data_IF_543270927841
#
_entry.id   IF_543270927841
#
_cell.length_a   1.000
_cell.length_b   1.000
_cell.length_c   1.000
_cell.angle_alpha   90.00
_cell.angle_beta   90.00
_cell.angle_gamma   90.00
#
_symmetry.space_group_name_H-M   'P 1'
#
loop_
_entity.id
_entity.type
_entity.pdbx_description
1 polymer ?
#
# COMPACT_ATOMS: atom_id res chain seq x y z
N UNK A 1 -13.88 -18.22 35.11
CA UNK A 1 -14.50 -16.55 34.83
C UNK A 1 -13.74 -15.41 34.66
N UNK A 2 -13.06 -15.46 36.65
CA UNK A 2 -12.49 -14.37 36.82
C UNK A 2 -10.79 -14.26 36.08
N UNK A 3 -10.36 -15.34 35.32
CA UNK A 3 -8.87 -15.29 34.74
C UNK A 3 -9.27 -14.65 33.41
N UNK A 4 -10.29 -15.10 32.89
CA UNK A 4 -10.81 -14.90 31.48
C UNK A 4 -11.03 -13.19 31.54
N UNK A 5 -11.78 -12.74 32.06
CA UNK A 5 -12.34 -11.36 32.47
C UNK A 5 -10.97 -11.03 32.47
N UNK A 6 -9.98 -10.67 33.55
CA UNK A 6 -8.93 -10.24 33.39
C UNK A 6 -7.55 -10.54 32.97
N UNK A 7 -8.03 -11.34 31.56
CA UNK A 7 -7.06 -11.48 30.61
C UNK A 7 -7.25 -10.05 29.28
N UNK A 8 -8.49 -10.22 29.28
CA UNK A 8 -9.34 -9.34 28.30
C UNK A 8 -9.15 -8.21 28.83
N UNK A 9 -9.12 -7.63 30.09
CA UNK A 9 -9.08 -6.47 30.60
C UNK A 9 -7.90 -5.99 30.17
N UNK A 10 -6.58 -6.66 30.29
CA UNK A 10 -5.10 -6.79 30.09
C UNK A 10 -4.72 -6.34 28.74
N UNK A 11 -5.69 -6.95 28.02
CA UNK A 11 -5.59 -6.91 26.35
C UNK A 11 -6.28 -5.10 25.72
N UNK A 12 -7.17 -5.02 26.54
CA UNK A 12 -8.09 -4.18 26.26
C UNK A 12 -7.17 -2.36 26.68
N UNK A 13 -6.65 -2.99 27.83
CA UNK A 13 -6.50 -1.36 28.42
C UNK A 13 -4.55 -1.13 28.34
N UNK A 14 -4.08 -2.74 28.19
CA UNK A 14 -2.29 -2.55 28.08
C UNK A 14 -2.18 -2.69 26.31
N UNK A 15 -2.39 -3.97 25.77
CA UNK A 15 -2.26 -4.46 24.65
C UNK A 15 -2.70 -3.62 23.16
N UNK A 16 -3.94 -3.06 23.27
CA UNK A 16 -4.50 -2.14 22.81
C UNK A 16 -3.65 -0.68 22.41
N UNK A 17 -3.52 -0.41 23.66
CA UNK A 17 -2.30 1.17 23.37
C UNK A 17 -0.92 0.40 22.83
N UNK A 18 -0.48 -0.56 22.84
CA UNK A 18 1.17 -0.68 22.08
C UNK A 18 0.56 -1.14 20.88
N UNK A 19 -0.50 -1.75 20.53
CA UNK A 19 -0.74 -1.71 18.85
C UNK A 19 -1.13 -0.46 18.32
N UNK A 20 -1.63 0.30 19.22
CA UNK A 20 -2.10 1.67 18.75
C UNK A 20 -0.55 2.57 18.75
N UNK A 21 0.21 2.75 19.38
CA UNK A 21 1.30 3.07 19.33
C UNK A 21 1.98 2.59 18.32
N UNK A 22 2.30 1.71 18.37
CA UNK A 22 3.00 0.91 17.10
C UNK A 22 2.63 1.51 15.52
N UNK A 23 1.28 1.76 15.17
CA UNK A 23 1.18 1.89 14.51
C UNK A 23 0.95 3.59 14.56
N UNK A 24 0.95 4.09 15.10
CA UNK A 24 1.48 5.70 15.73
C UNK A 24 3.12 5.90 15.11
N UNK A 25 3.83 5.42 15.42
CA UNK A 25 5.19 5.38 15.41
C UNK A 25 5.80 5.01 14.06
N UNK A 26 5.28 3.95 13.59
CA UNK A 26 5.18 3.19 12.17
C UNK A 26 4.76 4.45 11.28
N UNK A 27 3.63 5.39 11.25
CA UNK A 27 3.34 5.99 10.43
C UNK A 27 4.22 7.25 10.83
N UNK A 28 4.87 8.00 12.15
CA UNK A 28 5.62 8.96 12.07
C UNK A 28 7.22 8.50 11.02
N UNK A 29 8.02 7.46 11.73
CA UNK A 29 9.07 6.85 11.50
C UNK A 29 8.99 7.00 9.74
N UNK A 30 8.21 6.66 9.15
CA UNK A 30 7.86 6.31 7.55
C UNK A 30 7.23 6.86 6.63
N UNK A 31 7.09 8.00 7.17
CA UNK A 31 6.54 9.54 6.34
C UNK A 31 7.12 9.62 4.62
N UNK A 32 8.09 9.18 4.62
CA UNK A 32 8.86 9.41 3.07
C UNK A 32 8.54 8.05 2.58
N UNK A 33 8.05 6.83 3.00
CA UNK A 33 7.91 5.59 2.40
C UNK A 33 5.89 5.55 2.00
N UNK A 34 5.83 6.36 0.81
CA UNK A 34 4.09 6.35 0.85
C UNK A 34 3.10 5.35 0.83
N UNK A 35 3.77 4.50 0.71
CA UNK A 35 3.13 3.22 0.37
C UNK A 35 2.94 1.96 1.89
N UNK A 36 4.27 2.21 2.51
CA UNK A 36 3.94 1.86 3.30
C UNK A 36 2.85 2.62 4.62
N UNK A 37 2.89 3.74 4.33
CA UNK A 37 2.52 4.87 5.33
C UNK A 37 1.00 4.62 4.86
N UNK A 38 0.75 4.61 3.72
CA UNK A 38 -0.92 4.34 3.32
C UNK A 38 -1.19 3.11 4.29
N UNK A 39 -0.41 1.91 3.83
CA UNK A 39 -1.18 0.78 4.54
C UNK A 39 -1.25 1.00 6.07
N UNK A 40 -0.05 1.84 6.55
CA UNK A 40 -0.68 1.70 7.74
C UNK A 40 -1.47 2.79 8.38
N UNK A 41 -2.21 4.07 7.86
CA UNK A 41 -2.58 4.31 8.28
C UNK A 41 -3.77 3.81 7.64
N UNK A 42 -4.25 3.33 6.63
CA UNK A 42 -6.02 2.05 6.21
C UNK A 42 -5.12 1.30 7.93
N UNK A 43 -4.49 0.36 7.73
CA UNK A 43 -4.59 -0.21 8.85
C UNK A 43 -5.22 0.17 10.70
N UNK A 44 -4.53 1.61 10.58
CA UNK A 44 -5.42 2.44 12.02
C UNK A 44 -6.36 2.55 11.51
N UNK A 45 -6.98 2.94 10.72
CA UNK A 45 -8.05 3.61 10.38
C UNK A 45 -9.40 2.80 10.29
N UNK A 46 -8.81 1.35 10.23
CA UNK A 46 -10.18 0.27 10.11
C UNK A 46 -10.66 -0.13 11.86
N UNK A 47 -9.20 0.33 12.59
CA UNK A 47 -9.74 0.07 14.14
C UNK A 47 -10.61 0.64 14.59
N UNK A 48 -11.12 1.72 13.88
CA UNK A 48 -12.29 2.58 14.41
C UNK A 48 -13.18 2.83 13.24
N UNK A 49 -13.22 2.03 12.10
CA UNK A 49 -14.66 2.34 11.12
C UNK A 49 -15.01 0.76 10.84
N UNK A 50 -16.10 0.58 11.42
CA UNK A 50 -16.92 -1.05 11.26
C UNK A 50 -17.22 -1.08 9.68
N UNK A 51 -17.96 -0.23 9.33
CA UNK A 51 -17.64 -0.79 7.86
C UNK A 51 -16.71 -1.09 6.93
N UNK A 52 -15.57 -0.32 7.21
CA UNK A 52 -14.36 -0.93 6.39
C UNK A 52 -13.36 -2.09 7.38
N UNK A 53 -13.84 -2.53 8.06
CA UNK A 53 -12.85 -3.51 9.06
C UNK A 53 -12.83 -4.43 9.08
N UNK A 54 -11.72 -5.00 7.89
CA UNK A 54 -11.50 -6.31 7.49
C UNK A 54 -10.14 -6.82 8.39
N UNK A 55 -10.55 -7.62 9.30
CA UNK A 55 -9.72 -8.30 10.87
C UNK A 55 -8.25 -9.11 10.30
N UNK A 56 -8.64 -9.86 8.57
CA UNK A 56 -7.61 -10.34 7.98
C UNK A 56 -6.29 -9.24 7.62
N UNK A 57 -6.52 -8.02 6.77
CA UNK A 57 -5.75 -6.87 6.95
C UNK A 57 -4.91 -6.49 7.88
N UNK A 58 -5.82 -6.40 9.12
CA UNK A 58 -5.08 -6.06 10.17
C UNK A 58 -4.02 -7.11 10.96
N UNK A 59 -4.81 -8.26 10.57
CA UNK A 59 -3.37 -9.03 11.54
C UNK A 59 -2.41 -9.44 10.62
N UNK A 60 -2.66 -9.61 9.26
CA UNK A 60 -1.70 -9.42 8.10
C UNK A 60 -0.55 -8.31 8.20
N UNK A 61 -1.15 -7.12 8.60
CA UNK A 61 -0.37 -6.18 8.89
C UNK A 61 0.73 -5.88 9.77
N UNK A 62 -0.22 -6.73 10.90
CA UNK A 62 0.80 -6.61 12.39
C UNK A 62 2.16 -8.02 12.65
N UNK A 63 1.56 -9.10 11.36
CA UNK A 63 1.85 -10.04 11.21
C UNK A 63 3.35 -9.38 10.60
N UNK A 64 3.18 -8.59 9.98
CA UNK A 64 4.73 -8.39 9.00
C UNK A 64 5.58 -7.46 9.97
N UNK A 65 4.46 -6.75 11.20
CA UNK A 65 5.34 -5.69 11.54
C UNK A 65 6.05 -6.51 12.93
N UNK A 66 5.93 -7.61 13.27
CA UNK A 66 6.47 -8.86 14.27
C UNK A 66 7.67 -8.89 13.61
N UNK A 67 7.43 -9.58 12.65
CA UNK A 67 8.43 -10.40 11.49
C UNK A 67 9.83 -9.48 11.38
N UNK A 68 9.32 -7.78 11.58
CA UNK A 68 10.02 -7.00 11.42
C UNK A 68 10.93 -6.57 12.44
N UNK A 69 10.06 -6.34 13.63
CA UNK A 69 10.68 -5.81 14.80
C UNK A 69 11.30 -7.17 15.83
N UNK A 70 10.99 -8.39 15.53
CA UNK A 70 11.35 -9.49 16.31
C UNK A 70 12.19 -10.53 15.13
N UNK A 71 13.32 -10.32 14.25
CA UNK A 71 13.69 -11.03 13.55
C UNK A 71 14.47 -11.96 14.23
N UNK A 72 14.60 -13.12 13.43
CA UNK A 72 15.21 -14.39 13.33
C UNK A 72 14.69 -15.71 14.03
N UNK A 73 15.25 -17.09 14.29
CA UNK A 73 14.34 -17.83 14.81
C UNK A 73 13.74 -17.93 15.85
N UNK A 74 14.78 -17.50 17.29
CA UNK A 74 14.40 -17.39 18.38
C UNK A 74 13.22 -16.97 18.97
N UNK A 75 12.74 -15.32 17.89
CA UNK A 75 11.69 -15.10 17.88
C UNK A 75 10.51 -15.42 17.67
N UNK A 76 10.66 -16.63 17.18
CA UNK A 76 9.35 -17.35 16.21
C UNK A 76 7.96 -17.20 17.33
N UNK A 77 8.31 -18.11 18.44
CA UNK A 77 7.44 -18.58 19.71
C UNK A 77 6.79 -17.00 19.92
N UNK A 78 7.42 -15.74 20.15
CA UNK A 78 7.12 -14.71 20.58
C UNK A 78 6.23 -13.99 19.73
N UNK A 79 6.64 -14.20 18.17
CA UNK A 79 5.99 -13.24 16.96
C UNK A 79 4.08 -14.09 17.04
N UNK A 80 4.25 -15.68 16.90
CA UNK A 80 3.10 -16.49 17.14
C UNK A 80 2.21 -16.11 18.50
N UNK A 81 3.32 -16.05 19.49
CA UNK A 81 2.58 -15.66 20.44
C UNK A 81 1.43 -14.14 20.45
N UNK A 82 2.38 -12.86 19.81
CA UNK A 82 2.26 -11.99 19.98
C UNK A 82 0.60 -11.69 18.80
N UNK A 83 0.79 -12.74 17.90
CA UNK A 83 -0.60 -12.49 16.84
C UNK A 83 -1.70 -13.23 17.78
N UNK A 84 -1.50 -13.95 18.06
CA UNK A 84 -2.42 -14.85 19.41
C UNK A 84 -3.17 -13.92 20.11
N UNK A 85 -2.54 -13.04 20.87
CA UNK A 85 -3.17 -11.65 21.67
C UNK A 85 -3.35 -10.69 20.69
N UNK A 86 -3.12 -10.82 19.43
CA UNK A 86 -3.88 -9.78 18.27
C UNK A 86 -4.97 -10.18 18.03
N UNK A 87 -5.14 -11.09 17.83
CA UNK A 87 -6.38 -11.73 17.01
C UNK A 87 -7.42 -11.98 18.26
N UNK A 88 -7.22 -12.16 19.45
CA UNK A 88 -7.99 -12.40 20.41
C UNK A 88 -8.50 -10.95 21.27
N UNK A 89 -7.61 -9.94 21.51
CA UNK A 89 -7.80 -8.15 21.09
C UNK A 89 -8.99 -8.32 20.24
N UNK A 90 -8.66 -7.95 18.90
CA UNK A 90 -9.05 -7.56 17.43
C UNK A 90 -11.02 -8.62 17.82
N UNK A 91 -11.07 -9.69 18.39
CA UNK A 91 -12.35 -10.37 18.59
C UNK A 91 -13.00 -9.93 19.94
N UNK A 92 -12.69 -9.27 20.77
CA UNK A 92 -13.33 -8.46 21.88
C UNK A 92 -14.01 -7.78 21.32
N UNK A 93 -15.61 -7.45 22.22
CA UNK A 93 -16.15 -6.65 21.83
C UNK A 93 -15.49 -5.08 22.23
N UNK A 94 -15.19 -4.79 23.21
CA UNK A 94 -14.32 -3.59 23.97
C UNK A 94 -13.06 -4.24 23.32
N UNK A 95 -12.22 -2.95 22.66
CA UNK A 95 -10.86 -3.10 21.82
C UNK A 95 -9.96 -1.76 22.55
N UNK A 96 -10.44 -0.71 23.47
CA UNK A 96 -9.59 0.20 24.25
C UNK A 96 -9.25 0.89 23.09
N UNK A 97 -8.95 0.68 21.59
CA UNK A 97 -8.58 1.84 21.33
C UNK A 97 -8.71 2.92 21.37
N UNK A 98 -8.17 4.20 21.44
CA UNK A 98 -8.27 5.70 21.32
C UNK A 98 -7.91 5.93 19.96
N UNK A 99 -8.33 6.89 19.17
CA UNK A 99 -8.29 7.83 18.25
C UNK A 99 -7.15 8.98 17.87
N UNK A 100 -6.08 9.03 17.02
CA UNK A 100 -5.37 10.16 17.46
C UNK A 100 -5.57 10.85 15.79
N UNK A 101 -5.97 12.21 15.85
CA UNK A 101 -6.87 12.79 14.70
C UNK A 101 -5.77 13.34 14.18
N UNK A 102 -4.65 14.06 15.21
CA UNK A 102 -3.33 14.95 14.61
C UNK A 102 -2.87 13.84 13.83
N UNK A 103 -2.27 12.39 14.32
CA UNK A 103 -1.75 11.71 13.36
C UNK A 103 -2.47 11.23 12.00
N UNK A 104 -4.05 11.10 12.09
CA UNK A 104 -4.66 10.83 10.83
C UNK A 104 -4.26 11.92 10.17
N UNK A 105 -4.63 12.98 10.19
CA UNK A 105 -4.23 14.11 9.17
C UNK A 105 -2.78 14.61 8.95
N UNK A 106 -2.00 14.05 9.50
CA UNK A 106 -0.42 14.52 9.22
C UNK A 106 0.27 13.53 8.35
N UNK A 107 -0.39 12.29 8.32
CA UNK A 107 -0.51 11.19 7.35
C UNK A 107 -1.16 11.32 6.13
N UNK A 108 -2.27 11.99 6.32
CA UNK A 108 -3.58 12.31 4.93
C UNK A 108 -2.64 13.33 4.24
N UNK A 109 -2.41 14.25 5.11
CA UNK A 109 -1.59 16.02 4.43
C UNK A 109 -0.19 15.11 3.50
N UNK A 110 0.93 14.09 3.69
CA UNK A 110 1.75 13.75 3.06
C UNK A 110 0.89 12.76 1.86
N UNK A 111 0.15 12.00 2.14
CA UNK A 111 -0.60 11.04 1.53
C UNK A 111 -1.16 11.53 -0.07
N UNK A 112 -1.79 12.88 0.40
CA UNK A 112 -2.72 13.74 -0.70
C UNK A 112 -1.86 14.67 -1.18
N UNK A 113 -0.65 14.73 -1.54
CA UNK A 113 0.38 15.15 -1.77
C UNK A 113 0.61 15.14 -3.46
N UNK A 114 0.18 14.04 -3.73
CA UNK A 114 -0.31 13.25 -5.31
C UNK A 114 -1.40 13.13 -5.52
N UNK A 115 -1.88 14.04 -6.61
CA UNK A 115 -3.29 13.84 -7.17
C UNK A 115 -3.69 12.65 -7.39
N UNK A 116 -5.07 12.27 -7.74
CA UNK A 116 -5.82 10.79 -7.68
C UNK A 116 -5.20 9.89 -8.84
N UNK A 117 -5.00 10.97 -9.82
CA UNK A 117 -4.40 10.55 -11.33
C UNK A 117 -3.17 10.24 -11.29
N UNK A 118 -2.21 10.88 -10.96
CA UNK A 118 -0.85 10.45 -9.96
C UNK A 118 -0.51 9.11 -9.57
N UNK A 119 -1.31 9.20 -8.55
CA UNK A 119 -1.15 7.89 -7.33
C UNK A 119 -1.75 6.50 -8.42
N UNK A 120 -2.32 6.65 -9.45
CA UNK A 120 -3.02 5.92 -10.18
C UNK A 120 -2.27 5.49 -11.47
N UNK A 121 -1.79 6.01 -11.48
CA UNK A 121 -0.19 5.90 -12.67
C UNK A 121 0.94 5.62 -11.90
N UNK A 122 0.89 5.85 -10.85
CA UNK A 122 2.32 4.94 -9.83
C UNK A 122 1.76 3.34 -9.78
N UNK A 123 0.67 3.25 -9.24
CA UNK A 123 0.44 1.87 -8.93
C UNK A 123 0.04 1.23 -10.28
N UNK A 124 -0.18 1.54 -11.30
CA UNK A 124 -0.24 0.71 -12.75
C UNK A 124 1.30 0.73 -12.96
N UNK A 125 2.55 1.69 -12.70
CA UNK A 125 3.50 1.62 -13.03
C UNK A 125 4.26 0.04 -12.47
N UNK A 126 4.19 0.44 -11.04
CA UNK A 126 4.24 -0.89 -10.34
C UNK A 126 3.69 -2.34 -10.18
N UNK A 127 2.59 -2.59 -10.61
CA UNK A 127 1.82 -3.62 -11.35
C UNK A 127 2.28 -4.23 -12.25
N UNK A 128 2.68 -3.23 -13.37
CA UNK A 128 3.14 -3.43 -14.14
C UNK A 128 4.54 -4.11 -14.28
N UNK A 129 5.45 -3.44 -13.69
CA UNK A 129 6.84 -4.14 -13.06
C UNK A 129 7.16 -5.45 -12.58
N UNK A 130 5.56 -6.17 -12.25
CA UNK A 130 5.33 -7.53 -11.39
C UNK A 130 4.82 -7.96 -12.63
N UNK A 131 4.24 -7.82 -13.91
CA UNK A 131 3.79 -8.60 -15.07
C UNK A 131 5.29 -8.37 -15.93
N UNK A 132 4.79 -10.26 -16.58
CA UNK A 132 5.31 -10.99 -17.53
C UNK A 132 6.21 -10.05 -18.98
N UNK A 133 5.37 -8.44 -19.28
CA UNK A 133 5.27 -8.10 -20.49
C UNK A 133 6.78 -8.08 -21.29
N UNK A 134 7.26 -8.51 -22.16
CA UNK A 134 8.48 -8.54 -22.43
C UNK A 134 8.50 -6.80 -22.86
N UNK A 135 10.41 -6.07 -22.34
CA UNK A 135 10.67 -4.91 -22.65
C UNK A 135 10.94 -4.81 -24.37
N UNK A 136 10.72 -3.80 -24.92
CA UNK A 136 10.82 -4.40 -26.44
C UNK A 136 12.24 -3.41 -26.62
N UNK A 137 12.73 -3.96 -27.80
CA UNK A 137 14.26 -3.95 -27.82
C UNK A 137 14.18 -3.54 -29.21
N UNK A 138 15.13 -2.46 -29.83
CA UNK A 138 15.40 -2.07 -30.93
C UNK A 138 16.16 -3.50 -31.74
N UNK A 139 16.86 -3.94 -31.43
CA UNK A 139 17.66 -5.27 -31.74
C UNK A 139 16.71 -6.03 -32.13
N UNK A 140 15.51 -6.28 -31.92
CA UNK A 140 14.52 -7.34 -32.32
C UNK A 140 13.69 -7.02 -33.49
N UNK A 141 13.58 -5.65 -33.55
CA UNK A 141 13.04 -5.13 -35.17
C UNK A 141 14.11 -4.48 -36.51
N UNK A 142 15.30 -3.91 -35.80
CA UNK A 142 16.33 -3.73 -36.99
C UNK A 142 17.04 -4.30 -37.77
N UNK A 143 16.95 -5.32 -37.54
CA UNK A 143 17.62 -6.90 -37.95
C UNK A 143 19.31 -6.13 -37.92
N UNK A 144 20.22 -7.04 -38.66
CA UNK A 144 21.75 -6.70 -38.50
C UNK A 144 21.87 -5.83 -39.17
N UNK A 145 21.52 -4.95 -40.44
CA UNK A 145 22.27 -3.83 -40.84
C UNK A 145 21.39 -2.47 -40.30
N UNK A 146 20.81 -2.49 -39.51
CA UNK A 146 20.18 -1.40 -38.77
C UNK A 146 20.73 -1.17 -37.81
N UNK A 147 21.53 -2.24 -37.19
CA UNK A 147 22.23 -1.73 -35.68
C UNK A 147 23.43 -0.98 -35.82
N UNK A 148 23.89 -1.09 -37.46
CA UNK A 148 24.94 -0.60 -37.71
C UNK A 148 24.75 1.06 -37.96
N UNK A 149 23.75 1.41 -38.66
CA UNK A 149 23.20 2.47 -38.93
C UNK A 149 22.56 3.45 -38.04
N UNK A 150 21.75 3.25 -36.84
CA UNK A 150 21.39 3.62 -36.14
C UNK A 150 22.25 3.95 -34.60
N UNK A 151 21.70 4.94 -34.02
CA UNK A 151 22.48 4.98 -32.68
C UNK A 151 20.81 5.89 -31.59
N UNK A 152 21.21 5.59 -30.35
CA UNK A 152 20.00 6.16 -29.81
C UNK A 152 20.74 7.96 -29.15
N UNK A 153 20.02 8.81 -29.51
CA UNK A 153 20.77 10.14 -29.42
C UNK A 153 21.01 9.94 -27.66
N UNK A 154 20.15 9.14 -27.07
CA UNK A 154 20.72 9.00 -25.05
C UNK A 154 22.13 8.57 -25.03
N UNK A 155 22.66 8.19 -26.08
CA UNK A 155 23.99 7.67 -25.81
C UNK A 155 23.94 6.03 -25.46
N UNK A 156 22.74 5.65 -25.13
CA UNK A 156 22.44 4.34 -24.63
C UNK A 156 22.26 3.08 -25.30
N UNK A 157 22.52 1.89 -25.51
CA UNK A 157 22.39 0.66 -26.12
C UNK A 157 21.57 0.47 -26.71
N UNK A 158 21.42 -0.17 -28.37
CA UNK A 158 20.43 -0.30 -28.75
C UNK A 158 19.71 -1.69 -28.52
N UNK A 159 20.80 -2.42 -27.24
CA UNK A 159 19.90 -3.93 -26.86
C UNK A 159 19.59 -3.50 -25.32
N UNK A 160 19.39 -2.13 -24.83
CA UNK A 160 18.98 -1.75 -23.94
C UNK A 160 16.80 -1.49 -23.74
N UNK A 161 16.90 -2.35 -23.60
CA UNK A 161 14.88 -2.59 -23.69
C UNK A 161 14.03 -1.14 -23.10
N UNK A 162 12.96 -0.86 -23.68
CA UNK A 162 11.96 0.28 -23.36
C UNK A 162 11.38 -0.78 -22.87
N UNK A 163 10.95 -0.75 -21.60
CA UNK A 163 9.86 -1.21 -20.65
C UNK A 163 8.38 -1.27 -21.36
N UNK A 164 7.87 -2.03 -22.01
CA UNK A 164 6.69 -2.78 -22.58
C UNK A 164 5.49 -2.12 -21.74
N UNK A 165 5.66 -1.09 -20.87
CA UNK A 165 5.00 -0.58 -20.11
C UNK A 165 4.65 0.66 -21.00
N UNK A 166 5.48 1.57 -21.78
CA UNK A 166 5.47 2.62 -22.86
C UNK A 166 5.47 2.19 -23.98
N UNK A 167 5.21 0.93 -24.35
CA UNK A 167 4.91 0.41 -25.64
C UNK A 167 3.41 0.35 -26.02
N UNK A 168 3.03 0.56 -27.34
CA UNK A 168 1.73 -0.03 -28.12
C UNK A 168 1.13 -1.59 -27.06
N UNK A 169 1.75 -1.78 -27.38
CA UNK A 169 1.61 -3.33 -26.35
C UNK A 169 1.24 -3.56 -25.56
N UNK A 170 2.06 -2.93 -24.91
CA UNK A 170 1.95 -2.52 -23.52
C UNK A 170 0.73 -1.74 -22.56
N UNK A 171 0.31 -0.75 -23.55
CA UNK A 171 -0.83 0.05 -23.47
C UNK A 171 -2.04 -1.06 -23.61
N UNK A 172 -2.49 -1.18 -24.68
CA UNK A 172 -3.19 -2.22 -25.36
C UNK A 172 -3.69 -3.49 -24.75
N UNK A 173 -2.93 -3.84 -24.11
CA UNK A 173 -3.09 -5.49 -23.90
C UNK A 173 -3.26 -5.37 -22.08
N UNK A 174 -2.27 -4.37 -21.34
CA UNK A 174 -2.37 -4.07 -20.04
C UNK A 174 -2.89 -3.24 -19.50
N UNK A 175 -2.30 -2.03 -19.76
CA UNK A 175 -2.46 -0.98 -18.84
C UNK A 175 -4.54 -0.47 -19.53
N UNK A 176 -4.95 -0.47 -20.61
CA UNK A 176 -6.29 -0.12 -20.45
C UNK A 176 -7.27 -1.13 -20.28
N UNK A 177 -6.50 -2.23 -19.45
CA UNK A 177 -7.73 -3.10 -19.06
C UNK A 177 -7.50 -3.05 -17.41
N UNK A 178 -6.26 -2.45 -17.23
CA UNK A 178 -6.35 -2.34 -15.07
C UNK A 178 -6.38 -1.03 -15.04
N UNK A 179 -6.49 0.03 -15.85
CA UNK A 179 -6.66 1.80 -15.16
C UNK A 179 -7.56 1.80 -14.50
N UNK A 180 -9.27 1.04 -15.03
CA UNK A 180 -10.41 0.91 -14.60
C UNK A 180 -10.31 0.73 -13.25
N UNK A 181 -9.80 -0.63 -13.57
CA UNK A 181 -10.08 -1.52 -12.06
C UNK A 181 -8.95 -0.64 -10.87
N UNK A 182 -7.73 -0.34 -11.48
CA UNK A 182 -6.61 0.79 -10.12
C UNK A 182 -7.81 1.61 -9.94
N UNK A 183 -8.53 2.68 -10.49
CA UNK A 183 -8.71 3.40 -10.55
C UNK A 183 -10.24 3.21 -9.32
N UNK A 184 -11.11 2.40 -9.74
CA UNK A 184 -12.08 1.86 -9.12
C UNK A 184 -11.97 1.42 -7.86
N UNK A 185 -10.17 1.11 -7.28
CA UNK A 185 -10.27 0.65 -5.95
C UNK A 185 -9.64 1.58 -5.06
N UNK A 186 -9.06 2.84 -5.92
CA UNK A 186 -8.24 4.14 -5.55
C UNK A 186 -9.64 4.95 -4.88
N UNK A 187 -10.57 4.64 -5.33
CA UNK A 187 -11.88 5.21 -5.20
C UNK A 187 -12.58 4.87 -4.12
N UNK A 188 -12.76 3.46 -4.00
CA UNK A 188 -13.19 2.92 -2.85
C UNK A 188 -12.81 2.76 -1.74
N UNK A 189 -11.43 3.27 -1.56
CA UNK A 189 -10.38 3.14 -0.56
C UNK A 189 -10.33 4.64 -0.45
N UNK A 190 -11.19 5.92 -0.82
CA UNK A 190 -10.94 7.27 -0.68
C UNK A 190 -10.69 7.93 0.88
N UNK A 191 -11.77 7.12 1.79
CA UNK A 191 -12.25 6.90 3.00
C UNK A 191 -10.78 7.07 3.46
N UNK A 192 -9.85 6.34 2.88
CA UNK A 192 -8.16 6.61 3.80
C UNK A 192 -7.59 7.82 3.74
N UNK A 193 -7.84 8.44 2.97
CA UNK A 193 -7.25 9.92 2.04
C UNK A 193 -7.65 11.13 2.95
N UNK A 194 -9.19 10.76 3.22
CA UNK A 194 -10.41 11.59 3.62
C UNK A 194 -11.43 12.17 2.71
N UNK A 195 -12.25 13.01 3.15
CA UNK A 195 -13.87 13.24 2.39
C UNK A 195 -13.73 14.44 1.40
N UNK A 196 -12.43 14.71 2.37
CA UNK A 196 -12.00 16.12 0.79
C UNK A 196 -11.69 15.99 -0.89
N UNK A 197 -11.14 14.83 -0.97
CA UNK A 197 -10.92 14.55 -2.23
C UNK A 197 -11.66 14.21 -3.24
N UNK A 198 -13.22 14.27 -2.71
CA UNK A 198 -14.31 14.34 -3.57
C UNK A 198 -14.52 15.92 -4.49
N UNK A 199 -13.93 16.68 -4.44
CA UNK A 199 -13.93 18.25 -4.43
C UNK A 199 -13.04 18.59 -6.07
N UNK A 200 -11.96 17.56 -6.07
CA UNK A 200 -10.87 17.68 -7.12
C UNK A 200 -11.21 16.39 -8.16
N UNK A 201 -12.80 16.07 -8.74
CA UNK A 201 -13.25 15.27 -9.63
C UNK A 201 -12.75 15.68 -10.92
N UNK A 202 -11.92 15.33 -11.30
CA UNK A 202 -12.28 14.42 -12.66
C UNK A 202 -12.34 15.47 -14.22
N UNK A 203 -11.79 16.54 -14.37
CA UNK A 203 -11.89 16.98 -15.73
C UNK A 203 -11.78 16.28 -16.76
N UNK A 204 -13.03 15.66 -16.83
CA UNK A 204 -13.15 14.29 -17.93
C UNK A 204 -12.67 15.14 -19.56
N UNK A 205 -12.24 15.97 -19.52
CA UNK A 205 -12.10 16.63 -20.95
C UNK A 205 -10.27 16.69 -21.07
N UNK A 206 -9.49 16.45 -20.32
CA UNK A 206 -8.14 16.27 -19.81
C UNK A 206 -7.21 15.23 -20.37
N UNK A 207 -7.97 13.66 -20.78
CA UNK A 207 -7.81 12.73 -21.70
C UNK A 207 -8.46 12.37 -22.56
N UNK A 208 -8.58 13.12 -23.89
CA UNK A 208 -8.40 12.94 -24.84
C UNK A 208 -7.33 14.17 -25.46
#
# INVERSE_FOLDING_TARGET
QAANNAYSDALSQHFATLLSESLLSEMEANKQHREYLYETLKTYLMLFNPEKYQQEEVITWFNFYFERQYPGELNKELRERLLVHTKNLLENDEKGFSMNATAISAAREVLTQMSLPERAYQRMKMQFAKSHVPSFRLTDVLGPKGLEQFERASGKPLSQGISGFYTYNGFHSIFQIQINRTVKGLMEENWVYGDDLKAHEIDHDSAI
#
